data_IF_402554763905
#
_entry.id   IF_402554763905
#
_cell.length_a   1.000
_cell.length_b   1.000
_cell.length_c   1.000
_cell.angle_alpha   90.00
_cell.angle_beta   90.00
_cell.angle_gamma   90.00
#
_symmetry.space_group_name_H-M   'P 1'
#
loop_
_entity.id
_entity.type
_entity.pdbx_description
1 polymer ?
#
# COMPACT_ATOMS: atom_id res chain seq x y z
N UNK A 1 8.64 18.20 8.36
CA UNK A 1 8.18 18.04 7.09
C UNK A 1 7.17 16.77 6.85
N UNK A 2 6.31 16.65 6.53
CA UNK A 2 5.47 15.35 5.91
C UNK A 2 6.38 15.10 4.42
N UNK A 3 6.61 14.11 4.27
CA UNK A 3 7.09 13.77 2.76
C UNK A 3 5.83 13.52 2.26
N UNK A 4 5.95 13.30 1.02
CA UNK A 4 5.52 13.23 -0.17
C UNK A 4 5.18 11.69 -0.43
N UNK A 5 3.87 11.10 -0.80
CA UNK A 5 4.07 10.06 -0.94
C UNK A 5 3.57 9.52 -2.21
N UNK A 6 4.45 9.05 -3.43
CA UNK A 6 4.05 8.91 -4.59
C UNK A 6 2.75 8.10 -4.40
N UNK A 7 1.92 7.84 -5.17
CA UNK A 7 0.82 7.28 -5.49
C UNK A 7 0.38 6.74 -6.78
N UNK A 8 0.19 6.21 -7.41
CA UNK A 8 -0.89 5.71 -8.71
C UNK A 8 -2.05 6.19 -8.69
N UNK A 9 -2.78 6.76 -10.06
CA UNK A 9 -3.70 7.05 -10.26
C UNK A 9 -5.10 5.81 -9.56
N UNK A 10 -5.10 4.99 -9.66
CA UNK A 10 -5.90 3.91 -9.26
C UNK A 10 -5.90 3.73 -7.35
N UNK A 11 -4.44 4.16 -7.20
CA UNK A 11 -4.27 3.58 -5.66
C UNK A 11 -5.02 5.21 -5.22
N UNK A 12 -5.07 6.16 -5.68
CA UNK A 12 -5.65 6.89 -5.03
C UNK A 12 -7.12 7.40 -5.34
N UNK A 13 -7.88 6.67 -5.89
CA UNK A 13 -9.26 6.30 -6.15
C UNK A 13 -9.74 5.07 -5.39
N UNK A 14 -8.56 4.32 -5.03
CA UNK A 14 -9.21 3.26 -3.86
C UNK A 14 -9.28 3.85 -2.94
N UNK A 15 -8.07 4.67 -2.45
CA UNK A 15 -7.77 5.20 -0.98
C UNK A 15 -9.23 6.39 -0.89
N UNK A 16 -9.53 7.19 -1.91
CA UNK A 16 -11.23 7.89 -1.82
C UNK A 16 -12.28 7.05 -1.78
N UNK A 17 -12.40 5.99 -2.28
CA UNK A 17 -13.33 5.18 -1.86
C UNK A 17 -13.57 4.54 -0.50
N UNK A 18 -12.22 4.03 -0.29
CA UNK A 18 -11.91 3.39 1.27
C UNK A 18 -12.72 4.43 2.01
N UNK A 19 -11.94 5.49 2.02
CA UNK A 19 -12.28 6.62 2.88
C UNK A 19 -13.50 7.28 3.04
N UNK A 20 -14.10 7.51 1.58
CA UNK A 20 -15.52 7.43 1.80
C UNK A 20 -16.91 6.49 2.58
N UNK A 21 -16.19 5.45 2.73
CA UNK A 21 -17.02 4.20 2.37
C UNK A 21 -17.06 4.31 4.39
N UNK A 22 -15.87 4.08 5.16
CA UNK A 22 -15.27 4.09 6.28
C UNK A 22 -16.43 5.95 7.16
N UNK A 23 -15.99 7.08 6.34
CA UNK A 23 -16.29 8.32 6.63
C UNK A 23 -18.43 7.80 7.24
N UNK A 24 -18.84 7.61 6.26
CA UNK A 24 -19.86 7.52 5.74
C UNK A 24 -21.07 5.82 6.45
N UNK A 25 -20.49 5.09 5.40
CA UNK A 25 -21.48 3.70 5.76
C UNK A 25 -20.69 2.82 7.18
N UNK A 26 -19.53 2.97 7.53
CA UNK A 26 -19.01 2.60 8.31
C UNK A 26 -19.33 3.43 9.67
N UNK A 27 -19.18 4.54 9.49
CA UNK A 27 -19.38 5.62 10.80
C UNK A 27 -20.74 5.10 11.42
N UNK A 28 -21.85 4.77 10.48
CA UNK A 28 -22.95 4.84 10.55
C UNK A 28 -23.40 3.44 11.35
N UNK A 29 -22.68 2.36 10.67
CA UNK A 29 -22.87 1.26 11.26
C UNK A 29 -22.31 0.98 12.48
N UNK A 30 -21.58 1.66 12.62
CA UNK A 30 -20.88 1.77 14.24
C UNK A 30 -21.63 2.52 15.29
N UNK A 31 -22.32 3.70 14.66
CA UNK A 31 -23.11 4.48 15.76
C UNK A 31 -24.12 3.57 16.20
N UNK A 32 -24.75 2.94 15.08
CA UNK A 32 -25.97 1.79 15.32
C UNK A 32 -25.85 1.11 16.55
N UNK A 33 -24.53 0.29 16.64
CA UNK A 33 -24.54 -0.66 16.94
C UNK A 33 -24.02 0.14 18.71
N UNK A 34 -23.28 0.86 18.27
CA UNK A 34 -23.19 1.50 20.37
C UNK A 34 -24.65 1.94 20.65
N UNK A 35 -25.61 2.66 19.80
CA UNK A 35 -26.85 2.86 20.46
C UNK A 35 -27.22 1.64 20.21
N UNK A 36 -27.64 0.58 19.77
CA UNK A 36 -27.97 -1.26 20.44
C UNK A 36 -27.73 -1.33 21.54
N UNK A 37 -26.37 -1.09 21.88
CA UNK A 37 -25.80 -1.77 23.21
C UNK A 37 -26.25 -0.93 24.33
N UNK A 38 -26.26 0.57 24.07
CA UNK A 38 -27.17 1.06 25.32
C UNK A 38 -28.50 0.68 26.10
N UNK A 39 -29.45 0.11 24.46
CA UNK A 39 -30.20 -0.45 25.21
C UNK A 39 -30.59 -1.67 25.62
N UNK A 40 -29.60 -2.46 25.78
CA UNK A 40 -29.11 -3.99 26.67
C UNK A 40 -29.07 -3.58 28.10
N UNK A 41 -28.99 -2.47 28.57
CA UNK A 41 -28.73 -2.29 30.01
C UNK A 41 -27.74 -1.29 30.64
N UNK A 42 -27.26 -1.24 31.79
CA UNK A 42 -26.55 -1.12 32.32
C UNK A 42 -24.75 -0.36 31.48
N UNK A 43 -24.15 0.44 31.35
CA UNK A 43 -23.07 0.69 30.40
C UNK A 43 -22.33 0.78 31.25
N UNK A 44 -22.06 0.68 32.65
CA UNK A 44 -20.86 0.20 33.54
C UNK A 44 -20.56 -1.24 33.41
N UNK A 45 -21.41 -2.49 32.80
CA UNK A 45 -21.30 -3.17 32.90
C UNK A 45 -21.85 -4.47 31.71
N UNK A 46 -21.64 -3.18 30.47
CA UNK A 46 -21.91 -3.92 29.31
C UNK A 46 -20.84 -3.88 28.17
N UNK A 47 -20.08 -5.36 28.31
CA UNK A 47 -19.18 -5.41 27.32
C UNK A 47 -19.59 -5.57 25.81
N UNK A 48 -20.99 -5.59 24.95
CA UNK A 48 -20.98 -4.92 24.04
C UNK A 48 -21.27 -3.53 23.38
N UNK A 49 -21.23 -2.49 24.58
CA UNK A 49 -21.41 -1.10 24.54
C UNK A 49 -19.58 -1.22 24.43
N UNK A 50 -18.42 -1.76 25.57
CA UNK A 50 -17.77 -1.55 25.31
C UNK A 50 -16.39 -1.85 24.20
N UNK A 51 -17.31 -3.03 23.57
CA UNK A 51 -16.47 -3.13 22.32
C UNK A 51 -16.95 -1.97 21.18
N UNK A 52 -18.14 -1.78 21.23
CA UNK A 52 -18.69 -1.04 20.25
C UNK A 52 -17.87 0.16 20.39
N UNK A 53 -18.13 0.80 21.76
CA UNK A 53 -16.80 2.19 21.54
C UNK A 53 -15.30 1.52 21.17
N UNK A 54 -14.67 0.41 21.40
CA UNK A 54 -13.29 -0.01 20.77
C UNK A 54 -13.53 0.48 19.21
N UNK A 55 -14.34 -0.39 18.73
CA UNK A 55 -14.74 -0.39 17.22
C UNK A 55 -14.85 1.08 16.77
N UNK A 56 -15.08 1.66 17.59
CA UNK A 56 -15.56 3.23 16.91
C UNK A 56 -13.85 4.24 17.43
N UNK A 57 -13.13 4.00 18.20
CA UNK A 57 -11.73 4.55 18.30
C UNK A 57 -10.91 3.71 17.19
N UNK A 58 -10.91 2.63 16.85
CA UNK A 58 -10.30 1.86 15.48
C UNK A 58 -10.54 2.40 14.38
N UNK A 59 -12.05 2.84 13.95
CA UNK A 59 -12.17 3.27 12.83
C UNK A 59 -12.19 4.92 12.80
N UNK A 60 -12.00 5.50 13.41
CA UNK A 60 -11.64 6.87 13.93
C UNK A 60 -9.99 7.08 13.47
N UNK A 61 -9.30 6.24 13.78
CA UNK A 61 -7.80 6.28 13.68
C UNK A 61 -7.48 5.82 12.34
N UNK A 62 -8.35 4.73 11.96
CA UNK A 62 -7.83 4.22 10.34
C UNK A 62 -8.52 5.49 9.56
N UNK A 63 -9.74 6.41 9.76
CA UNK A 63 -10.19 7.33 8.91
C UNK A 63 -8.65 8.55 8.93
N UNK A 64 -8.53 9.40 10.09
CA UNK A 64 -7.32 9.70 10.74
C UNK A 64 -6.21 9.35 9.74
N UNK A 65 -5.56 8.04 9.70
CA UNK A 65 -4.39 7.50 8.90
C UNK A 65 -4.67 7.67 7.57
N UNK A 66 -5.55 7.30 6.98
CA UNK A 66 -6.00 7.76 5.45
C UNK A 66 -6.34 8.60 5.17
N UNK A 67 -6.81 9.80 5.79
CA UNK A 67 -6.95 11.22 5.33
C UNK A 67 -5.56 11.96 5.42
N UNK A 68 -4.53 11.16 6.34
CA UNK A 68 -3.16 11.90 6.35
C UNK A 68 -2.40 11.34 4.92
N UNK A 69 -2.99 10.08 5.05
CA UNK A 69 -1.79 9.36 3.41
C UNK A 69 -3.08 10.41 2.29
N UNK A 70 -4.07 10.66 1.97
CA UNK A 70 -4.54 11.80 1.10
C UNK A 70 -3.42 12.87 0.53
N UNK A 71 -3.54 13.50 2.19
CA UNK A 71 -2.34 14.95 2.15
C UNK A 71 -1.54 14.86 1.72
N UNK A 72 -0.57 14.08 1.59
CA UNK A 72 0.49 13.51 1.13
C UNK A 72 0.63 12.63 0.12
N UNK A 73 -0.52 12.50 -0.65
CA UNK A 73 -0.41 12.02 -1.65
C UNK A 73 0.27 12.44 -3.06
N UNK A 74 1.35 12.21 -3.79
CA UNK A 74 1.38 12.84 -5.02
C UNK A 74 1.39 12.20 -5.88
N UNK A 75 0.36 12.34 -7.11
CA UNK A 75 0.08 11.45 -8.12
C UNK A 75 1.10 11.53 -9.63
N UNK A 76 1.58 10.42 -9.51
CA UNK A 76 2.23 9.80 -10.66
C UNK A 76 1.46 10.04 -12.18
N UNK A 77 1.74 11.16 -12.51
CA UNK A 77 1.36 10.85 -14.29
C UNK A 77 1.73 9.77 -14.97
N UNK A 78 1.08 8.95 -15.92
CA UNK A 78 1.44 8.30 -16.71
C UNK A 78 2.27 8.63 -18.12
N UNK A 79 1.59 9.30 -18.37
CA UNK A 79 2.41 10.11 -19.27
C UNK A 79 4.33 11.07 -19.29
N UNK A 80 4.54 10.74 -18.01
CA UNK A 80 5.69 11.28 -17.36
C UNK A 80 6.56 9.74 -16.99
N UNK A 81 6.04 8.93 -16.97
CA UNK A 81 6.50 7.63 -16.79
C UNK A 81 7.71 7.43 -17.45
N UNK A 82 9.23 7.39 -17.26
CA UNK A 82 10.13 7.23 -17.54
C UNK A 82 10.77 5.87 -17.82
N UNK A 83 10.59 5.06 -18.85
CA UNK A 83 10.80 3.19 -18.85
C UNK A 83 12.24 2.97 -18.75
N UNK A 84 13.10 3.86 -19.06
CA UNK A 84 14.55 4.15 -19.02
C UNK A 84 15.04 3.39 -17.52
N UNK A 85 14.57 4.38 -16.60
CA UNK A 85 14.79 3.26 -15.05
C UNK A 85 13.73 3.10 -14.43
N UNK A 86 13.79 1.97 -13.52
CA UNK A 86 12.90 1.85 -12.97
C UNK A 86 12.55 2.03 -12.09
N UNK A 87 11.33 2.69 -11.76
CA UNK A 87 10.30 3.78 -10.69
C UNK A 87 8.96 3.65 -10.18
N UNK A 88 8.53 4.05 -9.30
CA UNK A 88 7.20 3.73 -9.20
C UNK A 88 6.43 4.22 -10.51
N UNK A 89 5.48 3.25 -10.67
CA UNK A 89 4.38 3.24 -12.00
C UNK A 89 5.18 2.33 -13.17
N UNK A 90 5.92 1.75 -12.65
CA UNK A 90 6.58 0.71 -14.29
C UNK A 90 6.00 -1.01 -13.61
N UNK A 91 6.06 -1.41 -14.46
CA UNK A 91 6.51 -2.82 -14.22
C UNK A 91 7.64 -3.46 -14.68
N UNK A 92 8.24 -3.72 -13.94
CA UNK A 92 9.78 -4.44 -14.19
C UNK A 92 9.91 -5.80 -14.17
N UNK A 93 10.44 -6.27 -15.58
CA UNK A 93 10.50 -7.86 -15.24
C UNK A 93 12.07 -8.23 -14.49
N UNK A 94 12.40 -9.49 -13.79
CA UNK A 94 13.55 -9.50 -13.60
C UNK A 94 13.92 -11.22 -14.11
N UNK A 95 15.02 -11.66 -13.70
CA UNK A 95 15.02 -12.91 -13.97
C UNK A 95 16.12 -12.99 -12.82
N UNK A 96 15.94 -14.00 -12.04
CA UNK A 96 17.21 -14.96 -10.47
C UNK A 96 17.94 -15.38 -11.35
N UNK A 97 19.36 -14.33 -10.77
CA UNK A 97 20.72 -15.32 -11.60
C UNK A 97 20.82 -16.32 -11.33
N UNK A 98 20.47 -17.26 -10.09
CA UNK A 98 20.53 -18.38 -9.73
C UNK A 98 19.97 -19.75 -10.00
N UNK A 99 18.60 -19.04 -9.78
CA UNK A 99 17.05 -20.00 -10.09
C UNK A 99 17.07 -19.89 -11.44
N UNK A 100 17.33 -18.54 -12.60
CA UNK A 100 16.60 -18.70 -13.70
C UNK A 100 15.66 -18.42 -13.86
N UNK A 101 15.06 -18.34 -12.86
CA UNK A 101 13.50 -18.16 -13.21
C UNK A 101 12.91 -16.59 -12.99
N UNK A 102 12.18 -15.97 -14.29
CA UNK A 102 11.60 -15.09 -14.51
C UNK A 102 10.35 -14.39 -13.63
N UNK A 103 10.32 -13.61 -13.01
CA UNK A 103 9.41 -12.89 -12.61
C UNK A 103 9.08 -11.14 -12.68
N UNK A 104 7.68 -10.44 -12.59
CA UNK A 104 7.37 -9.80 -13.20
C UNK A 104 6.71 -9.02 -12.14
N UNK A 105 6.98 -7.37 -11.38
CA UNK A 105 6.51 -6.86 -10.67
C UNK A 105 6.16 -5.22 -11.03
N UNK A 106 4.67 -4.87 -10.04
CA UNK A 106 4.85 -3.69 -10.84
C UNK A 106 5.54 -2.85 -9.24
N UNK A 107 5.85 -2.04 -9.49
CA UNK A 107 6.62 -0.90 -8.64
C UNK A 107 5.45 0.50 -8.26
N UNK A 108 5.10 0.26 -6.58
CA UNK A 108 3.96 0.92 -6.19
C UNK A 108 4.38 1.74 -4.80
N UNK A 109 3.49 2.83 -4.54
CA UNK A 109 3.99 3.41 -2.86
C UNK A 109 3.75 2.23 -2.24
N UNK A 110 4.21 2.63 -1.11
CA UNK A 110 3.72 1.80 0.24
C UNK A 110 2.64 1.55 0.52
N UNK A 111 1.83 2.66 0.09
CA UNK A 111 0.07 1.97 0.70
C UNK A 111 -0.58 1.11 -0.10
N UNK A 112 0.22 1.13 -1.89
CA UNK A 112 -0.89 -0.01 -2.48
C UNK A 112 0.31 -0.87 -2.70
N UNK A 113 1.03 -1.60 -1.96
CA UNK A 113 1.67 -2.83 -1.81
C UNK A 113 1.02 -3.61 -1.75
N UNK A 114 1.05 -4.66 -2.68
CA UNK A 114 0.53 -6.29 -2.10
C UNK A 114 1.34 -7.06 -2.71
N UNK A 115 1.92 -8.04 -2.27
CA UNK A 115 2.80 -9.16 -2.51
C UNK A 115 1.69 -9.95 -3.80
N UNK A 116 0.46 -10.76 -2.88
CA UNK A 116 -0.20 -11.44 -3.95
C UNK A 116 -0.21 -11.13 -5.25
N UNK A 117 -0.75 -9.70 -5.51
CA UNK A 117 -0.87 -9.36 -6.83
C UNK A 117 0.94 -8.72 -7.33
N UNK A 118 1.64 -8.90 -6.84
CA UNK A 118 3.18 -9.16 -7.17
C UNK A 118 3.24 -7.28 -7.65
N UNK A 119 2.51 -6.58 -6.37
CA UNK A 119 2.68 -4.88 -6.36
C UNK A 119 3.60 -4.69 -5.01
N UNK A 120 4.88 -4.37 -5.41
CA UNK A 120 6.10 -3.87 -4.43
C UNK A 120 6.16 -2.50 -4.48
N UNK A 121 6.73 -2.46 -3.42
CA UNK A 121 6.76 -1.36 -2.32
C UNK A 121 8.09 -0.81 -2.65
N UNK A 122 7.97 0.43 -3.14
CA UNK A 122 9.39 1.37 -3.32
C UNK A 122 10.54 1.33 -2.61
N UNK A 123 9.72 0.76 -1.58
CA UNK A 123 10.95 0.83 -0.28
C UNK A 123 11.08 -0.43 1.04
N UNK A 124 10.32 -1.33 -0.16
CA UNK A 124 11.01 -2.95 0.69
C UNK A 124 11.94 -2.88 -0.25
N UNK A 125 12.59 -4.20 0.29
CA UNK A 125 14.07 -4.86 0.18
C UNK A 125 14.24 -4.58 -1.64
N UNK A 126 13.47 -5.48 -2.17
CA UNK A 126 13.71 -5.60 -3.48
C UNK A 126 13.54 -4.31 -4.08
N UNK A 127 11.92 -3.36 -3.96
CA UNK A 127 11.60 -2.67 -4.81
C UNK A 127 12.72 -1.51 -4.40
N UNK A 128 13.99 -1.16 -3.09
CA UNK A 128 15.21 -0.51 -3.12
C UNK A 128 15.95 -1.17 -3.93
N UNK A 129 16.24 -2.32 -3.93
CA UNK A 129 17.20 -2.72 -4.95
C UNK A 129 17.56 -2.13 -6.27
N UNK A 130 15.66 -2.52 -6.76
CA UNK A 130 15.36 -2.42 -8.41
C UNK A 130 14.95 -0.61 -8.81
N UNK A 131 14.51 -0.41 -7.67
CA UNK A 131 14.58 1.44 -8.27
C UNK A 131 15.69 2.33 -8.56
N UNK A 132 15.57 2.86 -9.63
CA UNK A 132 17.27 3.83 -10.02
C UNK A 132 17.96 2.35 -11.52
N UNK A 133 17.15 1.25 -11.27
CA UNK A 133 17.79 0.17 -12.43
C UNK A 133 17.70 0.72 -13.73
N UNK A 134 18.95 0.51 -14.79
CA UNK A 134 18.37 0.13 -16.61
C UNK A 134 18.00 -1.06 -16.89
N UNK A 135 17.56 -1.42 -17.78
CA UNK A 135 17.63 -2.78 -18.44
C UNK A 135 18.80 -3.54 -19.04
N UNK A 136 18.75 -4.80 -18.58
CA UNK A 136 20.07 -5.32 -18.31
C UNK A 136 20.94 -5.20 -17.36
N UNK A 137 20.92 -4.19 -16.36
CA UNK A 137 21.46 -4.45 -14.90
C UNK A 137 21.07 -5.59 -14.14
N UNK A 138 22.25 -5.93 -13.17
CA UNK A 138 21.97 -6.78 -12.50
C UNK A 138 22.31 -6.12 -11.40
N UNK A 139 20.88 -6.18 -10.57
CA UNK A 139 20.80 -5.35 -8.65
C UNK A 139 21.18 -6.51 -7.94
N UNK A 140 21.71 -6.89 -6.54
CA UNK A 140 22.13 -7.46 -5.36
C UNK A 140 20.78 -6.85 -4.24
N UNK A 141 20.08 -7.59 -4.01
CA UNK A 141 18.63 -8.08 -3.02
C UNK A 141 19.00 -8.38 -2.24
N UNK A 142 19.26 -7.65 -0.58
CA UNK A 142 19.58 -8.22 0.44
C UNK A 142 18.28 -8.64 1.14
N UNK A 143 18.63 -10.31 2.05
CA UNK A 143 17.59 -10.19 2.65
C UNK A 143 17.85 -10.49 3.68
N UNK A 144 17.20 -10.42 4.73
CA UNK A 144 17.17 -10.27 6.31
C UNK A 144 17.74 -12.18 6.65
N UNK A 145 16.98 -12.61 5.86
CA UNK A 145 17.44 -14.22 6.65
C UNK A 145 17.71 -14.81 4.91
N UNK A 146 18.82 -15.07 4.77
CA UNK A 146 19.24 -15.92 3.49
C UNK A 146 20.47 -15.28 2.80
N UNK A 147 20.80 -16.35 1.76
CA UNK A 147 21.95 -15.48 0.74
C UNK A 147 21.47 -14.10 0.09
N UNK A 148 21.94 -13.05 -0.59
CA UNK A 148 21.88 -12.45 -1.25
C UNK A 148 21.36 -12.67 -2.63
N UNK A 149 20.52 -12.63 -3.13
CA UNK A 149 19.78 -12.68 -4.43
C UNK A 149 20.26 -11.39 -4.94
N UNK A 150 20.50 -11.73 -6.63
CA UNK A 150 21.04 -11.40 -7.70
C UNK A 150 19.84 -11.65 -9.10
N UNK A 151 19.33 -10.26 -8.72
CA UNK A 151 18.12 -9.80 -10.22
C UNK A 151 18.64 -9.48 -11.64
N UNK A 152 18.83 -9.45 -12.36
CA UNK A 152 18.56 -9.12 -13.90
C UNK A 152 17.44 -8.37 -14.21
N UNK A 153 17.34 -7.44 -14.65
CA UNK A 153 16.36 -6.33 -15.20
C UNK A 153 16.79 -6.58 -16.78
N UNK A 154 14.86 -7.26 -16.77
CA UNK A 154 14.93 -7.76 -18.09
C UNK A 154 14.05 -6.77 -19.08
N UNK A 155 13.15 -6.07 -18.96
CA UNK A 155 12.16 -5.20 -19.08
C UNK A 155 11.34 -4.59 -18.17
N UNK A 156 11.59 -2.88 -18.99
CA UNK A 156 10.85 -1.96 -18.41
C UNK A 156 9.72 -1.59 -18.79
N UNK A 157 8.37 -1.28 -18.42
CA UNK A 157 7.34 -1.31 -18.78
C UNK A 157 6.18 0.02 -18.26
N UNK A 158 5.82 0.88 -18.61
CA UNK A 158 4.30 1.29 -18.09
C UNK A 158 3.61 0.51 -17.63
N UNK A 159 3.03 0.67 -16.27
CA UNK A 159 2.01 -0.08 -15.53
C UNK A 159 0.89 -0.16 -16.20
#
# INVERSE_FOLDING_TARGET
>A
MARETLITQEGLEKLKEELTYLENDKRREVADRIKQAREFGDIAENSEYDDAKNEQAMLEQRIAALQDRLRRAAVIDKKQIDTETVGVGVVVHVKDQKSGKSQKFQIVGSAEANPVEHKLSNESPVGKALVGSKKNEVVTVETPRGPKRKLKVTKIEVA
#
